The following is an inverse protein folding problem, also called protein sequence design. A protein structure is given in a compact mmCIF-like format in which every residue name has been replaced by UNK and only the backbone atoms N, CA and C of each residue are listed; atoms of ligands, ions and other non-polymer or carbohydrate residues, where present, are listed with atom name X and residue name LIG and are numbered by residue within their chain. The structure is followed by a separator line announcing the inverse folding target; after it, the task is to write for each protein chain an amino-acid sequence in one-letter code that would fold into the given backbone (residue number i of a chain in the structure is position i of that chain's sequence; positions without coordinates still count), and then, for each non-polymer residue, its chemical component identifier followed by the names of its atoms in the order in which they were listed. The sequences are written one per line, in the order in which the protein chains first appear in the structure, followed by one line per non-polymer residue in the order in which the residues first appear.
data_IF_664871496913
#
_entry.id   IF_664871496913
#
_cell.length_a   1.000
_cell.length_b   1.000
_cell.length_c   1.000
_cell.angle_alpha   90.00
_cell.angle_beta   90.00
_cell.angle_gamma   90.00
#
_symmetry.space_group_name_H-M   'P 1'
#
loop_
_entity.id
_entity.type
_entity.pdbx_description
1 polymer ?
#
# COMPACT_ATOMS: atom_id res chain seq x y z
N UNK A 1 15.28 31.85 -27.51
CA UNK A 1 16.39 31.14 -27.56
C UNK A 1 15.83 29.46 -26.85
N UNK A 2 15.78 28.43 -27.48
CA UNK A 2 15.38 27.37 -27.10
C UNK A 2 16.77 26.19 -27.14
N UNK A 3 17.22 25.93 -25.96
CA UNK A 3 18.33 24.75 -25.95
C UNK A 3 17.93 23.27 -26.04
N UNK A 4 17.82 23.05 -27.07
CA UNK A 4 17.74 21.37 -27.89
C UNK A 4 18.95 20.82 -27.32
N UNK A 5 19.17 20.06 -26.17
CA UNK A 5 20.35 19.15 -25.77
C UNK A 5 19.74 17.96 -25.79
N UNK A 6 20.56 17.10 -25.94
CA UNK A 6 19.89 15.64 -25.68
C UNK A 6 20.21 15.50 -24.27
N UNK A 7 19.03 14.50 -23.67
CA UNK A 7 18.94 14.46 -22.53
C UNK A 7 19.34 13.10 -22.18
N UNK A 8 19.92 12.60 -21.04
CA UNK A 8 21.30 11.37 -21.07
C UNK A 8 19.82 10.38 -20.76
N UNK A 9 20.07 9.40 -21.28
CA UNK A 9 19.08 8.12 -21.23
C UNK A 9 17.45 8.01 -21.21
N UNK A 10 16.92 6.84 -21.69
CA UNK A 10 15.59 7.25 -21.61
C UNK A 10 15.42 6.46 -19.38
N UNK A 11 15.14 7.71 -19.15
CA UNK A 11 13.91 7.55 -17.99
C UNK A 11 13.06 6.29 -18.29
N UNK A 12 13.74 5.26 -17.86
CA UNK A 12 12.17 4.10 -17.75
C UNK A 12 12.20 4.42 -16.35
N UNK A 13 10.58 5.14 -16.64
CA UNK A 13 10.26 5.45 -15.20
C UNK A 13 9.90 3.63 -15.28
N UNK A 14 10.34 2.80 -14.09
CA UNK A 14 10.30 1.88 -13.52
C UNK A 14 8.59 2.15 -12.68
N UNK A 15 7.58 1.58 -13.68
CA UNK A 15 5.94 1.80 -13.67
C UNK A 15 5.96 1.56 -11.72
N UNK A 16 5.22 2.62 -11.32
CA UNK A 16 5.01 2.68 -9.40
C UNK A 16 4.50 1.64 -8.96
N UNK A 17 5.39 0.63 -8.53
CA UNK A 17 4.95 -0.36 -7.60
C UNK A 17 3.32 -0.84 -7.74
N UNK A 18 2.89 -1.92 -7.65
CA UNK A 18 1.32 -1.79 -7.74
C UNK A 18 1.09 -2.16 -6.32
N UNK A 19 0.16 -1.67 -5.40
CA UNK A 19 -0.27 -2.35 -4.40
C UNK A 19 -1.75 -2.73 -4.37
N UNK A 20 -1.13 -4.57 -3.39
CA UNK A 20 -2.04 -5.22 -3.64
C UNK A 20 -3.24 -4.68 -2.69
N UNK A 21 -4.77 -4.79 -2.28
CA UNK A 21 -5.52 -4.41 -1.64
C UNK A 21 -6.70 -5.25 -1.37
N UNK A 22 -7.12 -6.27 -0.08
CA UNK A 22 -8.31 -6.98 -0.11
C UNK A 22 -8.92 -5.65 0.92
N UNK A 23 -10.00 -6.16 0.39
CA UNK A 23 -11.20 -5.12 0.79
C UNK A 23 -12.62 -6.18 1.36
N UNK A 24 -13.23 -5.47 2.67
CA UNK A 24 -14.39 -6.28 2.87
C UNK A 24 -15.90 -5.73 2.19
N UNK A 25 -15.99 -5.79 1.48
CA UNK A 25 -17.24 -5.41 0.90
C UNK A 25 -18.47 -4.85 1.24
N UNK A 26 -18.81 -5.32 2.91
CA UNK A 26 -19.59 -4.60 2.95
C UNK A 26 -19.29 -3.47 4.19
N UNK A 27 -18.49 -3.50 4.50
CA UNK A 27 -17.68 -2.16 5.02
C UNK A 27 -16.68 -1.22 4.47
N UNK A 28 -15.99 -1.91 3.63
CA UNK A 28 -14.66 -1.13 2.92
C UNK A 28 -13.94 -1.04 4.14
N UNK A 29 -13.35 -2.18 5.05
CA UNK A 29 -12.18 -2.08 5.76
C UNK A 29 -11.30 -2.74 4.87
N UNK A 30 -10.03 -2.14 4.90
CA UNK A 30 -8.70 -2.85 4.45
C UNK A 30 -8.74 -4.38 5.65
N UNK A 31 -8.97 -5.04 4.02
CA UNK A 31 -8.32 -6.59 5.24
C UNK A 31 -7.03 -7.43 5.11
N UNK A 32 -6.28 -6.61 4.04
CA UNK A 32 -5.21 -7.27 3.80
C UNK A 32 -4.47 -5.57 2.72
N UNK A 33 -3.33 -5.87 2.80
CA UNK A 33 -2.56 -4.76 2.06
C UNK A 33 -1.13 -5.12 1.92
N UNK A 34 -0.33 -4.97 0.83
CA UNK A 34 1.30 -5.22 0.57
C UNK A 34 1.37 -4.54 -0.89
N UNK A 35 2.67 -4.66 -1.05
CA UNK A 35 3.27 -4.19 -2.08
C UNK A 35 3.73 -4.85 -3.15
N UNK A 36 4.12 -4.80 -4.36
CA UNK A 36 4.36 -5.70 -5.13
C UNK A 36 5.28 -5.93 -4.76
N UNK A 37 6.21 -5.19 -4.66
CA UNK A 37 7.93 -5.55 -4.00
C UNK A 37 7.83 -6.76 -2.85
N UNK A 38 7.63 -6.29 -2.20
CA UNK A 38 7.26 -7.56 -0.67
C UNK A 38 6.74 -9.27 -1.06
N UNK A 39 5.85 -8.64 -2.29
CA UNK A 39 5.52 -10.49 -2.76
C UNK A 39 6.14 -11.50 -3.56
N UNK A 40 6.87 -11.71 -2.50
CA UNK A 40 8.33 -12.58 -2.93
C UNK A 40 7.57 -13.56 -2.57
N UNK A 41 6.41 -13.97 -2.23
CA UNK A 41 6.04 -15.43 -1.49
C UNK A 41 4.39 -15.68 -1.76
N UNK A 42 3.34 -16.39 -1.76
CA UNK A 42 2.51 -16.59 -1.84
C UNK A 42 1.54 -16.12 -0.07
N UNK A 43 0.61 -15.69 -0.13
CA UNK A 43 0.03 -14.89 0.97
C UNK A 43 -0.49 -15.97 1.77
N UNK A 44 -0.61 -16.31 3.10
CA UNK A 44 -1.71 -17.16 3.74
C UNK A 44 -3.11 -16.20 3.88
N UNK A 45 -4.06 -16.91 3.42
CA UNK A 45 -5.67 -16.14 3.36
C UNK A 45 -6.17 -16.65 4.46
N UNK A 46 -6.21 -17.83 4.99
CA UNK A 46 -6.62 -18.29 5.69
C UNK A 46 -7.23 -17.52 7.02
N UNK A 47 -6.32 -16.58 7.49
CA UNK A 47 -6.40 -15.60 8.59
C UNK A 47 -7.81 -14.76 8.31
N UNK A 48 -7.67 -14.18 7.28
CA UNK A 48 -8.92 -12.95 7.08
C UNK A 48 -9.78 -13.73 6.26
N UNK A 49 -10.03 -14.84 5.49
CA UNK A 49 -10.89 -15.73 4.66
C UNK A 49 -11.84 -16.03 5.98
N UNK A 50 -11.71 -17.00 6.84
CA UNK A 50 -12.37 -16.99 7.73
C UNK A 50 -13.52 -16.16 8.60
N UNK A 51 -12.58 -14.84 8.64
CA UNK A 51 -13.69 -13.57 9.45
C UNK A 51 -14.14 -12.69 8.57
N UNK A 52 -13.56 -12.67 7.05
CA UNK A 52 -14.50 -11.95 6.28
C UNK A 52 -15.14 -12.62 5.47
N UNK A 53 -16.56 -12.85 5.03
CA UNK A 53 -17.12 -13.83 4.27
C UNK A 53 -17.07 -13.42 2.87
N UNK A 54 -17.08 -12.08 2.87
CA UNK A 54 -17.50 -11.55 1.33
C UNK A 54 -15.84 -10.22 1.20
N UNK A 55 -14.89 -10.45 0.39
CA UNK A 55 -13.51 -10.07 -0.04
C UNK A 55 -13.43 -9.38 -1.07
N UNK A 56 -13.41 -8.40 -1.70
CA UNK A 56 -12.87 -8.13 -2.90
C UNK A 56 -11.20 -7.43 -2.60
N UNK A 57 -10.74 -8.25 -4.33
CA UNK A 57 -9.21 -7.86 -4.47
C UNK A 57 -9.02 -7.32 -5.42
N UNK A 58 -7.99 -6.32 -5.22
CA UNK A 58 -7.77 -5.07 -6.31
C UNK A 58 -6.72 -4.65 -6.43
N UNK A 59 -5.95 -3.95 -7.53
CA UNK A 59 -4.80 -3.87 -7.65
C UNK A 59 -4.28 -2.17 -8.44
N UNK A 60 -5.64 -1.90 -8.28
CA UNK A 60 -6.14 -0.27 -9.28
C UNK A 60 -6.19 0.83 -8.12
N UNK A 61 -5.69 0.65 -6.96
CA UNK A 61 -5.84 1.76 -5.82
C UNK A 61 -3.81 2.11 -6.08
N UNK A 62 -3.73 3.74 -5.62
CA UNK A 62 -2.63 4.44 -5.37
C UNK A 62 -2.84 4.74 -4.06
N UNK A 63 -2.15 4.85 -3.80
CA UNK A 63 -1.85 5.42 -2.10
C UNK A 63 -1.87 6.77 -2.44
N UNK A 64 -2.58 7.84 -1.51
CA UNK A 64 -2.61 9.68 -1.89
C UNK A 64 -2.38 9.92 -0.65
N UNK A 65 -1.34 9.22 0.10
CA UNK A 65 -0.72 9.61 1.26
C UNK A 65 -1.74 10.19 2.78
N UNK A 66 -3.06 10.42 2.45
CA UNK A 66 -4.01 10.69 3.46
C UNK A 66 -4.95 9.78 4.17
N UNK A 67 -4.46 10.35 5.68
CA UNK A 67 -4.50 9.33 6.91
C UNK A 67 -5.71 10.14 7.52
N UNK A 68 -6.61 9.39 8.26
CA UNK A 68 -7.01 10.39 9.62
C UNK A 68 -7.12 8.94 10.61
N UNK A 69 -6.20 9.49 11.98
CA UNK A 69 -6.10 8.37 12.86
C UNK A 69 -6.81 9.01 14.00
N UNK A 70 -6.84 7.57 14.79
CA UNK A 70 -7.44 8.47 16.26
C UNK A 70 -6.22 9.19 16.94
N UNK A 71 -6.30 9.86 18.11
CA UNK A 71 -5.59 10.54 18.65
C UNK A 71 -4.80 9.53 19.76
N UNK A 72 -5.18 8.38 20.06
CA UNK A 72 -4.68 7.32 21.09
C UNK A 72 -3.59 6.21 20.21
N UNK A 73 -3.88 6.62 18.77
CA UNK A 73 -2.71 5.92 17.94
C UNK A 73 -1.70 6.51 18.40
N UNK A 74 -1.45 7.76 18.35
CA UNK A 74 0.12 8.59 18.56
C UNK A 74 0.85 8.14 19.72
N UNK A 75 -0.09 7.29 20.82
CA UNK A 75 0.82 6.93 22.18
C UNK A 75 1.19 5.26 21.65
N UNK A 76 1.03 4.94 20.51
CA UNK A 76 1.34 3.25 20.25
C UNK A 76 2.63 3.54 19.13
N UNK A 77 2.58 4.83 18.27
CA UNK A 77 3.46 5.24 17.72
C UNK A 77 4.78 5.47 18.44
N UNK A 78 4.61 6.52 19.42
CA UNK A 78 5.66 7.04 20.12
C UNK A 78 6.47 5.78 20.87
N UNK A 79 5.97 4.55 21.34
CA UNK A 79 6.44 3.60 21.76
C UNK A 79 7.52 2.93 20.80
N UNK A 80 7.12 3.00 19.46
CA UNK A 80 7.59 1.90 18.65
C UNK A 80 8.80 2.90 18.17
N UNK A 81 10.00 2.09 18.26
CA UNK A 81 11.18 2.74 17.69
C UNK A 81 11.78 2.40 16.03
N UNK A 82 11.07 1.50 15.77
CA UNK A 82 10.67 0.60 14.71
C UNK A 82 9.46 0.86 13.66
N UNK A 83 8.92 2.00 13.54
CA UNK A 83 8.17 2.87 12.54
C UNK A 83 8.89 3.07 11.55
N UNK A 84 9.65 2.51 10.41
CA UNK A 84 10.33 2.58 9.91
C UNK A 84 9.63 3.63 8.28
N UNK A 85 7.90 3.16 8.13
CA UNK A 85 7.27 3.78 7.29
C UNK A 85 5.73 3.36 7.47
N UNK A 86 5.62 4.57 8.14
CA UNK A 86 4.14 4.64 8.02
C UNK A 86 3.70 5.92 7.18
N UNK A 87 4.40 7.17 6.68
CA UNK A 87 4.22 8.07 5.59
C UNK A 87 5.19 7.97 4.92
#
# INVERSE_FOLDING_TARGET
MCATGPVPGPKVRRGKGRDFIALEESTNRIVYLTSEEDFDQPVNAEPWMNKFWNVSLTARYVDCHVYFMRHSCLGMIARQKLVHSFF
#
